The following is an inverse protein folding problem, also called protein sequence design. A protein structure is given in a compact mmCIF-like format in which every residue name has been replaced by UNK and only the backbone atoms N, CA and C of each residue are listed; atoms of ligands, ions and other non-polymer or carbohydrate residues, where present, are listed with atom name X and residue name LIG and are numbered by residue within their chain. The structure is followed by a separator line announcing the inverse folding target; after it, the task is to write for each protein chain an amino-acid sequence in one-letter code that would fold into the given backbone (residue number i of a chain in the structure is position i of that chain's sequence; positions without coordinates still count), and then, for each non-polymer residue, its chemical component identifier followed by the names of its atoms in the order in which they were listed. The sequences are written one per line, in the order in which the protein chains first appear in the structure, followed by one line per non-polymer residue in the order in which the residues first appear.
data_IF_913922939520
#
_entry.id   IF_913922939520
#
_cell.length_a   1.000
_cell.length_b   1.000
_cell.length_c   1.000
_cell.angle_alpha   90.00
_cell.angle_beta   90.00
_cell.angle_gamma   90.00
#
_symmetry.space_group_name_H-M   'P 1'
#
loop_
_entity.id
_entity.type
_entity.pdbx_description
1 polymer ?
#
# COMPACT_ATOMS: atom_id res chain seq x y z
N UNK A 1 -12.14 11.88 13.58
CA UNK A 1 -12.99 11.52 14.82
C UNK A 1 -13.67 13.02 15.34
N UNK A 2 -14.68 13.49 15.24
CA UNK A 2 -15.06 14.40 16.13
C UNK A 2 -15.26 13.83 17.64
N UNK A 3 -13.90 14.30 18.50
CA UNK A 3 -14.00 14.51 20.40
C UNK A 3 -14.96 14.82 20.88
N UNK A 4 -16.16 14.36 21.67
CA UNK A 4 -17.08 15.41 22.53
C UNK A 4 -16.91 14.60 23.70
N UNK A 5 -16.77 15.82 24.75
CA UNK A 5 -16.24 15.94 26.34
C UNK A 5 -17.18 16.25 27.05
N UNK A 6 -19.20 16.29 26.47
CA UNK A 6 -19.54 16.48 27.38
C UNK A 6 -19.59 17.56 28.35
N UNK A 7 -19.44 18.89 27.89
CA UNK A 7 -19.29 20.24 28.66
C UNK A 7 -20.69 20.20 29.46
N UNK A 8 -20.54 20.53 30.96
CA UNK A 8 -22.12 20.41 31.89
C UNK A 8 -23.15 21.29 31.15
N UNK A 9 -24.30 21.26 31.09
CA UNK A 9 -25.41 22.23 30.72
C UNK A 9 -25.39 24.15 30.62
N UNK A 10 -24.39 24.30 31.86
CA UNK A 10 -24.16 25.85 31.82
C UNK A 10 -23.80 26.73 30.98
N UNK A 11 -23.06 25.62 30.08
CA UNK A 11 -22.19 26.40 29.05
C UNK A 11 -22.89 27.02 27.60
N UNK A 12 -22.65 28.13 27.03
CA UNK A 12 -23.02 27.78 25.81
C UNK A 12 -22.39 27.15 25.01
N UNK A 13 -23.07 27.90 23.84
CA UNK A 13 -22.41 27.02 22.32
C UNK A 13 -20.68 27.02 22.25
N UNK A 14 -20.72 28.32 22.04
CA UNK A 14 -19.07 28.97 21.48
C UNK A 14 -18.09 28.24 22.93
N UNK A 15 -18.47 28.37 23.98
CA UNK A 15 -17.49 27.27 25.13
C UNK A 15 -17.57 26.18 25.78
N UNK A 16 -18.59 25.18 24.93
CA UNK A 16 -18.83 23.81 24.65
C UNK A 16 -17.26 23.40 23.02
N UNK A 17 -17.89 24.20 21.94
CA UNK A 17 -17.35 24.09 21.41
C UNK A 17 -15.67 23.96 21.65
N UNK A 18 -14.75 25.20 22.68
CA UNK A 18 -13.70 25.72 22.61
C UNK A 18 -13.18 23.93 23.98
N UNK A 19 -14.03 23.92 24.79
CA UNK A 19 -13.54 22.39 25.64
C UNK A 19 -13.35 21.44 24.69
N UNK A 20 -14.27 21.24 23.50
CA UNK A 20 -14.34 20.03 22.62
C UNK A 20 -12.94 20.03 22.06
N UNK A 21 -12.27 20.84 21.73
CA UNK A 21 -11.40 21.31 21.20
C UNK A 21 -10.21 21.18 21.61
N UNK A 22 -10.16 21.99 23.01
CA UNK A 22 -9.24 21.56 23.60
C UNK A 22 -9.07 20.45 24.83
N UNK A 23 -10.08 19.61 24.94
CA UNK A 23 -10.33 18.21 25.03
C UNK A 23 -9.81 16.77 24.14
N UNK A 24 -9.73 17.61 22.81
CA UNK A 24 -9.46 16.75 21.67
C UNK A 24 -7.42 16.64 21.61
N UNK A 25 -7.24 18.27 21.50
CA UNK A 25 -5.94 18.54 21.82
C UNK A 25 -5.01 17.88 22.79
N UNK A 26 -5.68 17.62 24.12
CA UNK A 26 -5.23 17.20 25.15
C UNK A 26 -5.24 15.28 25.39
N UNK A 27 -6.14 14.76 24.77
CA UNK A 27 -6.14 13.40 24.25
C UNK A 27 -5.22 13.05 22.99
N UNK A 28 -5.04 13.70 22.38
CA UNK A 28 -3.85 13.98 21.11
C UNK A 28 -2.20 13.86 22.19
N UNK A 29 -2.16 14.64 23.27
CA UNK A 29 -0.95 14.72 23.61
C UNK A 29 -1.02 13.69 24.86
N UNK A 30 -1.84 13.00 25.16
CA UNK A 30 -1.76 11.95 26.14
C UNK A 30 -1.61 10.50 25.24
N UNK A 31 -2.29 10.26 24.29
CA UNK A 31 -2.25 9.29 23.15
C UNK A 31 -1.20 9.19 22.04
N UNK A 32 -0.39 9.99 22.24
CA UNK A 32 0.91 10.28 21.26
C UNK A 32 1.00 9.05 19.92
N UNK A 33 0.81 7.68 20.80
CA UNK A 33 1.01 6.68 20.24
C UNK A 33 -0.32 6.35 19.10
N UNK A 34 -1.79 6.47 19.88
CA UNK A 34 -2.60 5.95 18.68
C UNK A 34 -2.88 7.21 17.76
N UNK A 35 -2.58 8.53 18.31
CA UNK A 35 -2.46 9.45 17.06
C UNK A 35 -1.64 9.36 15.96
N UNK A 36 -0.55 8.87 16.32
CA UNK A 36 0.61 8.36 15.39
C UNK A 36 0.19 6.88 14.58
N UNK A 37 -1.10 6.07 14.55
CA UNK A 37 -1.20 5.05 14.21
C UNK A 37 -1.72 5.29 13.13
N UNK A 38 -1.96 5.94 11.89
CA UNK A 38 -2.25 6.07 10.89
C UNK A 38 -1.39 6.25 9.96
N UNK A 39 -0.19 7.58 10.54
CA UNK A 39 1.22 7.31 10.16
C UNK A 39 1.88 6.15 9.52
N UNK A 40 1.88 5.65 10.81
CA UNK A 40 2.89 4.13 10.85
C UNK A 40 1.93 3.42 10.35
N UNK A 41 1.13 3.22 9.50
CA UNK A 41 0.27 2.00 8.79
C UNK A 41 0.60 2.69 7.11
N UNK A 42 0.66 3.87 6.77
CA UNK A 42 0.85 5.01 5.78
C UNK A 42 2.68 4.29 5.66
N UNK A 43 3.32 4.48 6.62
CA UNK A 43 4.74 4.59 6.46
C UNK A 43 4.80 3.18 5.99
N UNK A 44 4.25 1.96 6.95
CA UNK A 44 4.07 0.83 6.52
C UNK A 44 4.26 0.13 4.81
N UNK A 45 2.66 0.58 4.78
CA UNK A 45 2.34 0.47 3.26
C UNK A 45 3.67 1.26 1.89
N UNK A 46 4.04 1.80 2.14
CA UNK A 46 4.72 2.80 1.52
C UNK A 46 6.03 1.89 1.32
N UNK A 47 6.47 1.48 2.53
CA UNK A 47 7.90 0.38 2.41
C UNK A 47 7.64 -0.72 1.59
N UNK A 48 6.49 -1.23 2.45
CA UNK A 48 5.99 -2.77 1.39
C UNK A 48 5.76 -2.65 0.23
N UNK A 49 5.61 -1.42 -0.31
CA UNK A 49 5.36 -0.81 -1.86
C UNK A 49 6.93 -1.29 -2.72
N UNK A 50 7.86 -0.56 -1.74
CA UNK A 50 8.86 -0.37 -2.19
C UNK A 50 9.58 -1.32 -3.06
N UNK A 51 10.08 -2.40 -2.41
CA UNK A 51 10.10 -4.09 -3.20
C UNK A 51 9.35 -4.08 -4.31
N UNK A 52 8.41 -4.21 -4.38
CA UNK A 52 7.34 -4.34 -5.73
C UNK A 52 8.14 -3.48 -6.41
N UNK A 53 8.03 -2.24 -6.38
CA UNK A 53 8.32 -1.55 -7.45
C UNK A 53 9.95 -1.25 -7.95
N UNK A 54 10.67 -1.82 -7.11
CA UNK A 54 12.44 -2.27 -7.36
C UNK A 54 12.27 -3.48 -7.52
N UNK A 55 11.50 -4.80 -7.87
CA UNK A 55 11.02 -5.95 -8.42
C UNK A 55 10.73 -5.82 -9.72
N UNK A 56 9.88 -4.21 -9.79
CA UNK A 56 9.44 -4.56 -11.55
C UNK A 56 10.34 -4.31 -12.35
N UNK A 57 11.00 -2.98 -11.77
CA UNK A 57 12.51 -2.09 -12.08
C UNK A 57 13.60 -3.05 -12.39
N UNK A 58 13.77 -3.82 -11.47
CA UNK A 58 14.95 -4.77 -11.36
C UNK A 58 15.14 -5.84 -12.40
N UNK A 59 13.95 -6.80 -11.84
CA UNK A 59 14.04 -7.80 -12.23
C UNK A 59 12.66 -8.29 -13.41
N UNK A 60 12.02 -7.57 -13.17
CA UNK A 60 10.71 -7.56 -14.04
C UNK A 60 11.13 -7.22 -15.52
N UNK A 61 11.58 -6.52 -15.99
CA UNK A 61 12.28 -6.45 -17.67
C UNK A 61 13.08 -6.94 -17.78
N UNK A 62 14.14 -7.85 -16.54
CA UNK A 62 15.21 -8.99 -17.16
C UNK A 62 14.29 -10.52 -17.56
N UNK A 63 14.19 -10.35 -16.26
CA UNK A 63 13.24 -11.70 -16.56
C UNK A 63 12.00 -12.18 -17.14
N UNK A 64 10.92 -11.29 -17.99
CA UNK A 64 10.12 -10.98 -18.82
C UNK A 64 10.74 -11.37 -19.90
N UNK A 65 11.81 -10.45 -20.43
CA UNK A 65 12.90 -10.98 -21.47
C UNK A 65 13.38 -12.34 -22.06
N UNK A 66 13.67 -12.77 -20.34
CA UNK A 66 14.52 -14.39 -20.41
C UNK A 66 13.41 -15.40 -20.61
N UNK A 67 11.90 -14.99 -20.24
CA UNK A 67 10.70 -15.88 -20.31
C UNK A 67 10.21 -15.86 -21.82
N UNK A 68 10.09 -14.81 -22.47
CA UNK A 68 9.86 -14.48 -23.40
C UNK A 68 10.54 -15.18 -24.76
N UNK A 69 12.02 -15.17 -24.84
CA UNK A 69 12.85 -15.85 -25.44
C UNK A 69 13.28 -17.09 -25.48
N UNK A 70 12.76 -17.85 -24.09
CA UNK A 70 12.92 -19.22 -23.58
C UNK A 70 11.11 -19.68 -24.64
N UNK A 71 10.32 -19.01 -24.28
CA UNK A 71 9.16 -19.62 -25.11
C UNK A 71 9.26 -19.45 -26.52
N UNK A 72 9.71 -18.54 -27.12
CA UNK A 72 9.71 -18.41 -28.12
C UNK A 72 10.86 -19.75 -29.24
N UNK A 73 12.08 -20.53 -28.32
CA UNK A 73 12.82 -21.07 -28.78
C UNK A 73 12.36 -22.60 -28.52
N UNK A 74 11.19 -22.21 -27.53
CA UNK A 74 10.42 -23.55 -27.63
C UNK A 74 9.15 -23.84 -28.35
N UNK A 75 8.79 -22.79 -28.98
CA UNK A 75 7.79 -23.15 -29.94
C UNK A 75 8.57 -23.11 -31.06
N UNK A 76 9.56 -22.97 -31.56
CA UNK A 76 10.51 -22.85 -32.94
C UNK A 76 10.91 -24.45 -32.67
N UNK A 77 11.09 -24.90 -31.58
CA UNK A 77 11.46 -26.40 -31.58
C UNK A 77 10.41 -27.03 -32.16
N UNK A 78 9.56 -26.87 -30.98
CA UNK A 78 7.79 -27.38 -31.38
C UNK A 78 7.31 -28.10 -32.46
N UNK A 79 7.72 -26.71 -32.98
CA UNK A 79 7.29 -26.70 -34.99
C UNK A 79 7.90 -27.56 -35.78
N UNK A 80 9.18 -27.94 -35.44
CA UNK A 80 10.62 -28.55 -36.38
C UNK A 80 10.02 -29.89 -36.09
N UNK A 81 9.73 -29.98 -34.39
CA UNK A 81 9.41 -31.51 -34.61
C UNK A 81 8.14 -32.31 -35.04
N UNK A 82 7.15 -31.43 -35.00
CA UNK A 82 6.27 -31.85 -35.66
C UNK A 82 6.26 -31.84 -36.90
N UNK A 83 7.10 -31.23 -37.90
CA UNK A 83 7.04 -30.73 -39.25
C UNK A 83 7.98 -32.38 -39.44
N UNK A 84 8.91 -32.68 -38.90
CA UNK A 84 9.38 -33.75 -39.05
C UNK A 84 8.67 -35.13 -38.46
N UNK A 85 7.68 -35.10 -37.75
CA UNK A 85 7.33 -36.47 -37.57
C UNK A 85 5.86 -36.40 -38.80
N UNK A 86 5.76 -35.41 -39.28
CA UNK A 86 4.39 -35.53 -40.23
C UNK A 86 5.12 -35.45 -41.94
N UNK A 87 6.60 -36.05 -41.96
CA UNK A 87 7.05 -36.03 -42.71
C UNK A 87 7.34 -35.20 -44.31
N UNK A 88 7.37 -33.94 -43.84
CA UNK A 88 7.31 -33.05 -44.08
C UNK A 88 8.78 -31.95 -44.74
#
# INVERSE_FOLDING_TARGET
TKVFCYPPTNFTIPQANYLNAFCKESLISEQTMSSLFPYFVLLFGLLMYIPHLLWTMLLGAKLTSQIIIITKQIDETYTKIVAFSQGL
#
